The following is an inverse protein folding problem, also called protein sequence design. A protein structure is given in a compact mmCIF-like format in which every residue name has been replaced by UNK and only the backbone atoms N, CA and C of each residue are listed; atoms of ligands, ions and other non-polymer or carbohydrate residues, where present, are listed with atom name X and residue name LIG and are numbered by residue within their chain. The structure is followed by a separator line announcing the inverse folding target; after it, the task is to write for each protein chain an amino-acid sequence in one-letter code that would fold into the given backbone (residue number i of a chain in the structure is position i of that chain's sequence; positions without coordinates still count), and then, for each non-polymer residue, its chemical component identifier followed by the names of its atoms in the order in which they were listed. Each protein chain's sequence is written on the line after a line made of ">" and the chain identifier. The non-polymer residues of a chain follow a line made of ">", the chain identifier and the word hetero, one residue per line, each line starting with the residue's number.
data_IF_247648069880
#
_entry.id   IF_247648069880
#
_cell.length_a   1.000
_cell.length_b   1.000
_cell.length_c   1.000
_cell.angle_alpha   90.00
_cell.angle_beta   90.00
_cell.angle_gamma   90.00
#
_symmetry.space_group_name_H-M   'P 1'
#
loop_
_entity.id
_entity.type
_entity.pdbx_description
1 polymer ?
#
# COMPACT_ATOMS: atom_id res chain seq x y z
N UNK A 1 -3.79 -19.92 13.03
CA UNK A 1 -2.72 -20.07 12.95
C UNK A 1 -2.15 -19.46 11.18
N UNK A 2 -1.36 -18.16 10.94
CA UNK A 2 -0.62 -17.95 9.54
C UNK A 2 0.03 -19.47 9.18
N UNK A 3 0.52 -19.33 7.63
CA UNK A 3 1.25 -20.30 7.46
C UNK A 3 2.35 -19.49 6.18
N UNK A 4 3.23 -20.23 5.61
CA UNK A 4 4.52 -20.36 4.80
C UNK A 4 4.30 -21.08 3.74
N UNK A 5 4.71 -20.50 2.66
CA UNK A 5 4.59 -21.43 1.43
C UNK A 5 5.55 -20.73 0.29
N UNK A 6 6.52 -21.36 -0.72
CA UNK A 6 6.84 -20.78 -1.54
C UNK A 6 6.02 -20.86 -3.21
N UNK A 7 5.98 -20.19 -3.35
CA UNK A 7 5.16 -19.91 -5.16
C UNK A 7 5.69 -21.44 -5.71
N UNK A 8 5.12 -22.05 -6.69
CA UNK A 8 5.22 -22.91 -7.77
C UNK A 8 6.99 -23.17 -8.36
N UNK A 9 7.23 -21.81 -8.61
CA UNK A 9 9.07 -22.24 -8.67
C UNK A 9 9.89 -22.62 -7.99
N UNK A 10 9.69 -21.91 -6.68
CA UNK A 10 10.39 -22.03 -5.43
C UNK A 10 11.02 -20.03 -5.32
N UNK A 11 10.50 -19.58 -6.40
CA UNK A 11 11.36 -18.03 -6.33
C UNK A 11 10.52 -17.05 -5.54
N UNK A 12 9.54 -17.32 -4.72
CA UNK A 12 8.84 -16.34 -3.76
C UNK A 12 8.06 -17.03 -2.39
N UNK A 13 8.65 -16.23 -1.20
CA UNK A 13 8.34 -17.19 -0.29
C UNK A 13 6.76 -15.81 0.35
N UNK A 14 5.60 -16.94 0.01
CA UNK A 14 4.51 -16.07 0.79
C UNK A 14 4.08 -16.71 2.12
N UNK A 15 3.75 -15.47 3.11
CA UNK A 15 3.23 -15.83 4.44
C UNK A 15 1.62 -15.25 4.42
N UNK A 16 0.54 -16.02 4.65
CA UNK A 16 -0.15 -15.80 4.99
C UNK A 16 -0.84 -15.66 6.67
N UNK A 17 -1.93 -14.96 6.68
CA UNK A 17 -2.09 -15.25 8.27
C UNK A 17 -3.88 -16.63 8.54
N UNK A 18 -4.06 -16.06 9.31
CA UNK A 18 -5.42 -17.19 10.20
C UNK A 18 -6.81 -17.26 9.23
N UNK A 19 -6.83 -16.37 8.40
CA UNK A 19 -7.70 -15.74 7.13
C UNK A 19 -7.42 -15.73 5.79
N UNK A 20 -6.56 -16.31 5.76
CA UNK A 20 -5.60 -16.75 4.25
C UNK A 20 -5.48 -15.57 3.44
N UNK A 21 -5.37 -14.33 4.38
CA UNK A 21 -4.52 -13.11 3.57
C UNK A 21 -3.48 -13.19 3.61
N UNK A 22 -3.06 -12.79 2.26
CA UNK A 22 -1.11 -12.71 2.22
C UNK A 22 -0.89 -11.71 2.92
N UNK A 23 -0.18 -11.83 3.78
CA UNK A 23 0.36 -10.87 4.58
C UNK A 23 1.54 -10.59 4.67
N UNK A 24 2.91 -11.15 4.14
CA UNK A 24 4.50 -11.03 3.76
C UNK A 24 4.42 -11.51 2.12
N UNK A 25 5.41 -10.99 1.63
CA UNK A 25 6.04 -11.76 0.31
C UNK A 25 7.22 -11.33 0.45
N UNK A 26 8.16 -12.43 0.01
CA UNK A 26 9.79 -12.20 -0.41
C UNK A 26 10.09 -12.45 -1.40
N UNK A 27 10.95 -11.55 -2.69
CA UNK A 27 11.08 -12.85 -3.53
C UNK A 27 12.78 -13.16 -3.55
N UNK A 28 13.03 -13.74 -4.37
CA UNK A 28 14.43 -13.90 -4.45
C UNK A 28 15.90 -13.05 -4.68
N UNK A 29 14.93 -12.46 -5.18
CA UNK A 29 16.06 -11.03 -5.35
C UNK A 29 15.68 -10.43 -4.56
N UNK A 30 15.42 -10.53 -3.18
CA UNK A 30 15.51 -9.36 -1.98
C UNK A 30 13.90 -8.42 -2.00
N UNK A 31 13.36 -8.44 -2.99
CA UNK A 31 12.09 -7.71 -3.02
C UNK A 31 10.98 -8.00 -2.04
N UNK A 32 10.77 -7.09 -1.04
CA UNK A 32 9.81 -7.63 -0.18
C UNK A 32 8.60 -6.58 0.18
N UNK A 33 7.43 -7.18 0.86
CA UNK A 33 5.95 -6.44 0.53
C UNK A 33 5.40 -6.84 2.04
N UNK A 34 4.65 -6.19 2.45
CA UNK A 34 3.95 -6.48 3.70
C UNK A 34 2.12 -5.97 3.22
N UNK A 35 1.46 -6.30 4.14
CA UNK A 35 -0.15 -6.08 3.87
C UNK A 35 -0.78 -6.75 4.81
N UNK A 36 -1.64 -5.56 5.82
CA UNK A 36 -2.28 -5.48 6.53
C UNK A 36 -3.60 -5.48 5.72
N UNK A 37 -4.15 -5.98 7.09
CA UNK A 37 -6.40 -5.99 6.41
C UNK A 37 -6.92 -5.35 7.46
N UNK A 38 -8.54 -5.40 7.15
CA UNK A 38 -9.61 -5.01 7.89
C UNK A 38 -10.34 -5.75 8.71
N UNK A 39 -11.19 -6.19 9.65
CA UNK A 39 -11.98 -7.45 9.95
C UNK A 39 -12.81 -7.93 8.70
N UNK A 40 -12.71 -7.10 7.89
CA UNK A 40 -13.53 -7.54 6.65
C UNK A 40 -12.93 -8.22 5.13
N UNK A 41 -11.52 -8.54 5.37
CA UNK A 41 -10.78 -8.35 4.60
C UNK A 41 -10.70 -7.45 3.41
N UNK A 42 -10.57 -6.22 3.92
CA UNK A 42 -10.21 -5.46 2.60
C UNK A 42 -8.72 -4.50 3.14
N UNK A 43 -7.46 -4.69 2.05
CA UNK A 43 -6.38 -4.22 2.48
C UNK A 43 -6.48 -3.08 2.77
N UNK A 44 -6.07 -2.68 3.77
CA UNK A 44 -5.46 -1.42 4.27
C UNK A 44 -4.46 -0.68 4.96
N UNK A 45 -3.71 -1.64 4.74
CA UNK A 45 -2.42 -1.08 4.39
C UNK A 45 -0.93 -2.02 3.29
N UNK A 46 -0.32 -1.18 2.56
CA UNK A 46 0.64 -2.19 1.86
C UNK A 46 1.94 -0.94 2.17
N UNK A 47 3.51 -1.50 2.34
CA UNK A 47 4.28 -1.39 2.48
C UNK A 47 5.53 -2.25 1.64
N UNK A 48 6.50 -1.79 1.04
CA UNK A 48 7.40 -2.37 0.27
C UNK A 48 8.76 -1.98 0.23
N UNK A 49 10.02 -2.76 -0.02
CA UNK A 49 11.07 -2.78 0.23
C UNK A 49 11.63 -1.57 -0.80
N UNK A 50 10.67 -0.88 -1.59
CA UNK A 50 10.95 -0.07 -2.45
C UNK A 50 10.71 1.62 -1.95
N UNK A 51 10.33 1.25 -0.67
CA UNK A 51 9.66 2.89 0.22
C UNK A 51 8.00 3.10 -0.36
N UNK A 52 7.44 2.08 -0.71
CA UNK A 52 5.93 2.15 -0.96
C UNK A 52 5.25 2.44 -0.14
N UNK A 53 4.64 3.19 0.48
CA UNK A 53 3.16 2.96 1.25
C UNK A 53 2.27 3.43 1.06
N UNK A 54 0.59 2.70 0.88
CA UNK A 54 -0.54 3.07 0.54
C UNK A 54 -1.32 2.64 1.65
N UNK A 55 -2.14 3.53 2.43
CA UNK A 55 -2.90 3.54 3.59
C UNK A 55 -4.30 3.48 2.93
N UNK A 56 -5.60 2.78 3.22
CA UNK A 56 -6.91 2.40 2.81
C UNK A 56 -7.83 2.52 3.82
N UNK A 57 -8.84 2.78 3.90
CA UNK A 57 -9.45 3.21 4.42
C UNK A 57 -11.39 2.72 3.96
N UNK A 58 -11.99 1.90 4.31
CA UNK A 58 -13.16 1.86 3.68
C UNK A 58 -14.78 1.67 4.43
N UNK A 59 -15.46 2.45 3.99
CA UNK A 59 -16.76 2.00 4.49
C UNK A 59 -17.21 0.69 4.45
N UNK A 60 -18.72 0.84 5.93
CA UNK A 60 -19.26 -0.76 6.05
C UNK A 60 -19.46 -1.14 4.79
N UNK A 61 -19.47 -0.16 3.99
CA UNK A 61 -20.36 -0.86 2.20
C UNK A 61 -19.27 -1.55 1.41
N UNK A 62 -17.93 -1.56 1.86
CA UNK A 62 -17.04 -2.05 1.11
C UNK A 62 -16.07 -1.11 0.04
N UNK A 63 -17.03 0.22 -0.24
CA UNK A 63 -16.37 1.03 -0.96
C UNK A 63 -15.21 1.91 -0.14
N UNK A 64 -14.57 2.33 -0.76
CA UNK A 64 -13.11 3.01 -0.65
C UNK A 64 -13.61 4.31 0.29
N UNK A 65 -13.27 4.87 1.10
CA UNK A 65 -13.59 6.01 2.07
C UNK A 65 -12.49 7.03 2.09
N UNK A 66 -10.93 6.89 1.98
CA UNK A 66 -9.88 7.24 1.83
C UNK A 66 -8.68 6.79 1.53
N UNK A 67 -7.66 7.32 0.98
CA UNK A 67 -6.55 6.86 0.62
C UNK A 67 -5.60 7.75 1.14
N UNK A 68 -4.10 7.33 1.07
CA UNK A 68 -2.91 8.02 1.38
C UNK A 68 -1.89 7.27 0.63
N UNK A 69 -1.18 7.57 -0.06
CA UNK A 69 0.02 7.19 -0.87
C UNK A 69 1.20 7.79 -0.87
N UNK A 70 2.30 7.06 -0.64
CA UNK A 70 3.51 7.52 -0.71
C UNK A 70 4.25 6.59 -1.68
N UNK A 71 5.62 7.14 -2.24
CA UNK A 71 6.85 6.84 -2.28
C UNK A 71 8.14 7.91 -2.93
N UNK A 72 8.77 7.48 -3.29
CA UNK A 72 10.00 8.69 -3.25
C UNK A 72 9.66 9.36 -4.08
N UNK A 73 8.78 9.65 -5.44
CA UNK A 73 8.75 10.48 -6.37
C UNK A 73 7.75 11.38 -5.80
N UNK A 74 6.23 11.06 -5.33
CA UNK A 74 5.51 11.73 -4.73
C UNK A 74 4.11 11.13 -3.97
N UNK A 75 3.50 11.61 -3.15
CA UNK A 75 2.73 11.42 -2.02
C UNK A 75 0.97 12.47 -2.16
N UNK A 76 -0.27 11.49 -2.10
CA UNK A 76 -1.10 12.21 -2.31
C UNK A 76 -2.21 11.52 -1.03
N UNK A 77 -3.19 12.26 -1.11
CA UNK A 77 -4.00 12.01 -0.13
C UNK A 77 -5.68 12.36 -0.59
N UNK A 78 -6.77 11.47 -0.51
CA UNK A 78 -7.72 11.43 -1.26
C UNK A 78 -9.05 10.77 -0.17
N UNK A 79 -9.65 11.48 -0.22
CA UNK A 79 -11.28 11.29 0.26
C UNK A 79 -12.36 11.27 -0.81
N UNK A 80 -13.42 10.03 -0.29
CA UNK A 80 -14.17 9.91 -1.01
C UNK A 80 -15.46 9.69 -0.44
N UNK A 81 -16.99 10.18 -1.22
CA UNK A 81 -17.83 9.54 -0.22
C UNK A 81 -18.48 8.34 -0.81
N UNK A 82 -19.86 7.87 -0.56
CA UNK A 82 -19.97 6.43 -0.72
C UNK A 82 -20.72 6.36 -1.88
N UNK A 83 -20.65 7.22 -2.94
CA UNK A 83 -21.05 7.23 -3.94
C UNK A 83 -19.73 7.20 -4.57
N UNK A 84 -18.47 7.05 -4.37
CA UNK A 84 -16.99 6.99 -5.70
C UNK A 84 -16.92 8.78 -5.52
N UNK A 85 -17.58 9.59 -5.49
CA UNK A 85 -16.85 11.17 -6.10
C UNK A 85 -16.43 11.38 -4.41
N UNK A 86 -15.12 12.12 -5.32
CA UNK A 86 -14.13 12.53 -4.67
C UNK A 86 -14.37 14.16 -3.40
N UNK A 87 -14.30 13.91 -2.52
CA UNK A 87 -14.61 15.08 -1.87
C UNK A 87 -13.30 15.98 -1.63
N UNK A 88 -12.10 15.46 -1.24
CA UNK A 88 -10.82 16.27 -0.93
C UNK A 88 -9.95 15.24 -1.45
N UNK A 89 -9.12 16.24 -1.62
CA UNK A 89 -7.75 15.23 -2.15
C UNK A 89 -6.36 17.07 -2.23
N UNK A 90 -5.46 15.80 -2.18
CA UNK A 90 -3.82 16.27 -2.15
C UNK A 90 -3.09 15.63 -2.80
N UNK A 91 -2.41 16.20 -3.38
CA UNK A 91 -1.01 15.50 -4.40
C UNK A 91 0.20 17.05 -3.89
N UNK A 92 1.38 15.60 -3.86
CA UNK A 92 2.94 16.61 -4.02
C UNK A 92 3.38 15.90 -4.69
N UNK A 93 4.35 16.29 -5.67
CA UNK A 93 5.37 15.49 -6.27
C UNK A 93 6.73 16.08 -5.89
N UNK A 94 8.05 14.58 -4.99
CA UNK A 94 9.14 15.12 -4.95
C UNK A 94 10.05 15.60 -5.65
N UNK A 95 10.91 16.65 -5.97
CA UNK A 95 11.94 16.63 -6.53
C UNK A 95 12.64 15.33 -6.77
N UNK A 96 13.31 15.05 -7.75
CA UNK A 96 14.35 13.77 -8.24
C UNK A 96 15.65 14.40 -7.62
N UNK A 97 15.92 15.04 -7.68
CA UNK A 97 17.55 15.61 -6.80
C UNK A 97 17.32 16.37 -5.86
N UNK A 98 18.44 16.32 -5.49
CA UNK A 98 18.78 17.37 -4.14
C UNK A 98 18.79 18.61 -4.28
N UNK A 99 19.55 19.06 -5.27
CA UNK A 99 19.22 20.16 -6.01
C UNK A 99 18.46 20.51 -6.48
N UNK A 100 16.84 19.71 -6.27
CA UNK A 100 15.78 20.20 -6.62
C UNK A 100 15.09 20.89 -5.28
N UNK A 101 16.01 20.19 -3.95
CA UNK A 101 15.44 21.10 -2.85
C UNK A 101 15.66 22.41 -2.62
N UNK A 102 16.43 22.87 -3.34
CA UNK A 102 16.61 24.36 -2.93
C UNK A 102 15.91 25.12 -4.27
N UNK A 103 14.88 24.49 -4.85
CA UNK A 103 14.59 25.34 -5.51
C UNK A 103 12.98 26.18 -5.15
N UNK A 104 12.64 27.15 -4.51
CA UNK A 104 11.54 27.80 -3.92
C UNK A 104 10.32 27.90 -5.10
N UNK A 105 9.28 26.96 -4.72
CA UNK A 105 8.06 27.58 -5.52
C UNK A 105 7.13 28.28 -5.13
#
# INVERSE_FOLDING_TARGET
>A
MGYKEYDEYGTRLLEYDDNNNLIHSKEKCGFEAWYEYDDRGNQIYIKDSDGVEHWREFYNSGKLKSEHYKDSKEEYWYEYDENGKTLKGKFMYFPKKLHQAIITY
#
